data_IF_828054323402
#
_entry.id   IF_828054323402
#
_cell.length_a   1.000
_cell.length_b   1.000
_cell.length_c   1.000
_cell.angle_alpha   90.00
_cell.angle_beta   90.00
_cell.angle_gamma   90.00
#
_symmetry.space_group_name_H-M   'P 1'
#
loop_
_entity.id
_entity.type
_entity.pdbx_description
1 polymer ?
#
# COMPACT_ATOMS: atom_id res chain seq x y z
N UNK A 1 2.85 7.15 14.13
CA UNK A 1 3.35 5.60 13.37
C UNK A 1 4.04 5.58 12.38
N UNK A 2 5.28 5.40 11.95
CA UNK A 2 5.43 5.50 10.21
C UNK A 2 5.90 4.08 9.96
N UNK A 3 5.59 4.40 8.25
CA UNK A 3 5.66 2.99 7.46
C UNK A 3 6.47 3.22 6.33
N UNK A 4 7.30 2.04 5.69
CA UNK A 4 8.37 1.98 4.66
C UNK A 4 7.30 1.35 3.62
N UNK A 5 7.94 2.32 2.27
CA UNK A 5 7.27 1.34 1.21
C UNK A 5 8.71 1.26 0.15
N UNK A 6 8.42 -0.28 -0.53
CA UNK A 6 9.11 -0.24 -1.19
C UNK A 6 9.30 -1.23 -2.38
N UNK A 7 9.89 -0.53 -3.87
CA UNK A 7 9.43 -1.26 -4.53
C UNK A 7 10.48 -2.56 -4.72
N UNK A 8 9.85 -3.45 -4.81
CA UNK A 8 10.35 -4.95 -5.05
C UNK A 8 10.69 -5.51 -7.15
N UNK A 9 11.41 -6.56 -7.37
CA UNK A 9 11.15 -6.83 -8.77
C UNK A 9 11.22 -5.60 -10.08
N UNK A 10 11.65 -4.26 -9.66
CA UNK A 10 11.48 -3.54 -10.36
C UNK A 10 12.65 -3.82 -12.07
N UNK A 11 11.82 -2.85 -13.29
CA UNK A 11 12.75 -3.57 -14.36
C UNK A 11 13.92 -2.77 -13.96
N UNK A 12 14.90 -4.13 -14.68
CA UNK A 12 16.72 -4.05 -14.43
C UNK A 12 17.39 -2.21 -15.37
N UNK A 13 16.28 -2.09 -16.08
CA UNK A 13 16.64 -0.47 -16.84
C UNK A 13 16.20 0.41 -15.62
N UNK A 14 15.70 0.33 -15.14
CA UNK A 14 15.08 1.46 -13.96
C UNK A 14 16.36 2.35 -13.57
N UNK A 15 16.08 3.43 -13.21
CA UNK A 15 17.11 4.40 -12.29
C UNK A 15 16.90 3.99 -10.62
N UNK A 16 17.57 4.00 -10.38
CA UNK A 16 17.40 5.05 -8.87
C UNK A 16 16.46 5.97 -8.45
N UNK A 17 16.33 6.92 -9.33
CA UNK A 17 15.96 7.89 -9.22
C UNK A 17 13.82 7.64 -9.59
N UNK A 18 13.62 6.87 -10.50
CA UNK A 18 12.35 6.16 -11.15
C UNK A 18 11.95 5.69 -10.14
N UNK A 19 12.94 4.54 -9.51
CA UNK A 19 12.42 4.26 -7.64
C UNK A 19 11.56 4.55 -6.88
N UNK A 20 12.92 5.57 -6.19
CA UNK A 20 11.87 6.70 -5.71
C UNK A 20 10.89 7.14 -6.01
N UNK A 21 10.35 7.81 -6.97
CA UNK A 21 9.14 8.02 -8.12
C UNK A 21 7.92 7.63 -7.75
N UNK A 22 8.50 6.37 -8.14
CA UNK A 22 7.22 5.04 -8.05
C UNK A 22 6.94 5.40 -6.65
N UNK A 23 7.61 4.80 -5.64
CA UNK A 23 7.68 5.06 -4.22
C UNK A 23 6.94 6.19 -3.59
N UNK A 24 6.85 7.14 -3.88
CA UNK A 24 6.42 8.61 -3.65
C UNK A 24 5.17 8.17 -4.06
N UNK A 25 5.29 8.23 -5.29
CA UNK A 25 3.70 8.48 -5.96
C UNK A 25 2.39 7.39 -5.22
N UNK A 26 3.40 6.10 -5.32
CA UNK A 26 2.44 4.98 -4.37
C UNK A 26 1.95 5.58 -3.17
N UNK A 27 2.97 6.36 -2.17
CA UNK A 27 2.81 6.97 -1.13
C UNK A 27 1.93 8.31 -0.86
N UNK A 28 2.34 8.70 -2.01
CA UNK A 28 1.24 10.04 -1.92
C UNK A 28 -0.34 9.62 -2.27
N UNK A 29 -0.80 8.30 -3.55
CA UNK A 29 -1.58 7.58 -3.67
C UNK A 29 -3.04 7.39 -2.62
N UNK A 30 -2.10 6.49 -1.64
CA UNK A 30 -2.29 6.32 -0.61
C UNK A 30 -2.54 6.89 0.38
N UNK A 31 -2.16 7.85 0.31
CA UNK A 31 -1.97 9.18 2.02
C UNK A 31 -3.43 9.98 1.58
N UNK A 32 -3.67 10.32 -0.04
CA UNK A 32 -4.77 10.61 -0.06
C UNK A 32 -5.93 10.21 -0.21
N UNK A 33 -5.95 8.50 -1.00
CA UNK A 33 -7.57 7.93 -0.23
C UNK A 33 -7.71 7.44 1.39
N UNK A 34 -6.85 7.16 1.92
CA UNK A 34 -6.86 7.19 3.46
C UNK A 34 -6.85 8.64 4.17
N UNK A 35 -6.55 9.73 3.74
CA UNK A 35 -6.50 11.05 4.46
C UNK A 35 -5.45 10.57 5.83
N UNK A 36 -4.34 10.27 5.36
CA UNK A 36 -3.08 11.14 6.15
C UNK A 36 -2.41 9.64 6.59
N UNK A 37 -1.04 9.46 6.99
CA UNK A 37 -0.29 8.38 7.74
C UNK A 37 -1.14 7.42 8.40
N UNK A 38 -1.53 8.33 9.75
CA UNK A 38 -2.15 7.43 10.82
C UNK A 38 -3.01 6.35 9.71
N UNK A 39 -4.03 6.88 9.36
CA UNK A 39 -4.88 6.34 8.53
C UNK A 39 -4.59 5.19 7.39
N UNK A 40 -3.37 5.12 6.92
CA UNK A 40 -3.01 4.10 6.36
C UNK A 40 -2.54 3.21 7.51
N UNK A 41 -1.44 3.27 8.33
CA UNK A 41 -1.47 1.77 9.41
C UNK A 41 -2.31 1.62 10.11
N UNK A 42 -3.92 2.37 9.96
CA UNK A 42 -5.01 1.30 10.61
C UNK A 42 -5.26 0.56 10.01
N UNK A 43 -5.78 1.22 8.71
CA UNK A 43 -6.13 0.20 7.97
C UNK A 43 -5.57 -0.88 7.26
N UNK A 44 -4.07 -0.78 7.17
CA UNK A 44 -3.08 -1.73 7.13
C UNK A 44 -3.15 -3.14 8.20
N UNK A 45 -3.13 -2.54 8.96
CA UNK A 45 -3.06 -3.40 9.97
C UNK A 45 -4.93 -4.15 10.57
N UNK A 46 -5.68 -3.42 9.98
CA UNK A 46 -7.28 -3.87 10.26
C UNK A 46 -7.26 -4.90 8.67
N UNK A 47 -6.88 -4.60 7.60
CA UNK A 47 -6.26 -5.59 6.69
C UNK A 47 -5.84 -6.64 7.30
N UNK A 48 -4.40 -6.88 7.78
CA UNK A 48 -3.64 -7.96 8.29
C UNK A 48 -4.58 -8.38 9.41
N UNK A 49 -5.00 -8.17 9.96
CA UNK A 49 -6.08 -8.98 11.27
C UNK A 49 -7.31 -9.61 10.56
N UNK A 50 -7.69 -9.22 9.10
CA UNK A 50 -8.71 -9.87 8.31
C UNK A 50 -8.30 -10.78 7.37
N UNK A 51 -6.63 -11.02 7.24
CA UNK A 51 -6.39 -12.29 6.57
C UNK A 51 -6.00 -13.10 7.43
N UNK A 52 -5.79 -12.83 9.13
CA UNK A 52 -5.28 -14.01 9.55
C UNK A 52 -6.51 -14.57 10.67
N UNK A 53 -7.84 -13.79 10.67
CA UNK A 53 -8.95 -14.30 11.12
C UNK A 53 -10.03 -14.63 10.51
N UNK A 54 -10.87 -15.18 11.39
CA UNK A 54 -12.40 -15.43 10.34
C UNK A 54 -12.96 -14.60 10.40
N UNK A 55 -13.97 -14.54 9.51
CA UNK A 55 -14.55 -12.91 9.01
C UNK A 55 -15.81 -12.64 10.32
N UNK A 56 -16.13 -14.08 10.65
CA UNK A 56 -17.08 -14.20 12.06
C UNK A 56 -16.69 -13.65 13.55
N UNK A 57 -15.74 -12.83 13.51
CA UNK A 57 -14.36 -12.68 14.83
C UNK A 57 -13.95 -11.60 14.52
N UNK A 58 -14.03 -10.71 13.41
CA UNK A 58 -13.93 -9.61 12.64
C UNK A 58 -14.99 -8.01 13.63
N UNK A 59 -14.62 -7.05 13.72
CA UNK A 59 -15.70 -6.09 13.55
C UNK A 59 -16.34 -5.37 12.26
N UNK A 60 -17.22 -4.99 12.09
CA UNK A 60 -18.16 -4.43 11.40
C UNK A 60 -16.83 -2.80 10.87
N UNK A 61 -16.00 -2.27 11.39
CA UNK A 61 -15.31 -1.50 11.67
C UNK A 61 -13.93 -1.74 10.66
N UNK A 62 -13.55 -3.18 11.57
CA UNK A 62 -12.26 -3.68 10.80
C UNK A 62 -12.76 -3.96 9.50
N UNK A 63 -13.74 -4.96 8.88
CA UNK A 63 -14.07 -5.19 7.79
C UNK A 63 -13.88 -4.00 6.46
N UNK A 64 -14.47 -2.74 7.34
CA UNK A 64 -14.69 -1.26 6.46
C UNK A 64 -12.98 -0.93 6.05
N UNK A 65 -12.40 -1.09 7.34
CA UNK A 65 -10.93 -0.75 7.18
C UNK A 65 -10.08 -1.43 5.84
N UNK A 66 -10.45 -2.67 6.36
CA UNK A 66 -9.74 -3.44 5.41
C UNK A 66 -9.81 -3.37 4.00
N UNK A 67 -11.65 -2.92 3.75
CA UNK A 67 -12.05 -3.07 2.53
C UNK A 67 -11.57 -1.61 1.96
N UNK A 68 -11.38 -0.52 2.65
CA UNK A 68 -10.71 0.95 2.47
C UNK A 68 -9.10 0.48 1.92
N UNK A 69 -8.17 -0.43 2.45
CA UNK A 69 -6.50 -0.78 2.87
C UNK A 69 -6.68 -1.26 1.00
N UNK A 70 -7.72 -2.42 0.79
CA UNK A 70 -7.48 -2.75 -0.73
C UNK A 70 -7.68 -1.90 -1.61
N UNK A 71 -8.86 -1.35 -1.50
CA UNK A 71 -9.38 -0.42 -2.61
C UNK A 71 -8.24 0.65 -3.12
N UNK A 72 -7.50 1.40 -1.74
CA UNK A 72 -6.31 2.40 -1.59
C UNK A 72 -5.42 1.74 -2.19
N UNK A 73 -4.78 0.47 -1.86
CA UNK A 73 -3.82 0.14 -2.68
C UNK A 73 -3.42 -0.09 -4.05
N UNK A 74 -5.07 -0.69 -4.30
CA UNK A 74 -5.18 -1.15 -5.78
C UNK A 74 -4.56 0.23 -6.78
N UNK A 75 -5.51 1.16 -5.99
CA UNK A 75 -5.44 2.56 -6.77
C UNK A 75 -3.85 3.11 -6.53
N UNK A 76 -3.56 2.62 -5.26
CA UNK A 76 -1.96 3.29 -5.56
C UNK A 76 -1.22 2.41 -6.10
N UNK A 77 -1.22 1.28 -6.18
CA UNK A 77 -0.27 0.00 -7.46
C UNK A 77 -0.38 1.41 -8.91
N UNK A 78 -1.60 1.16 -8.99
CA UNK A 78 -1.69 1.73 -10.65
C UNK A 78 -1.10 2.99 -10.91
N UNK A 79 -1.06 3.78 -9.90
CA UNK A 79 -0.40 5.55 -10.00
C UNK A 79 1.01 4.79 -9.79
N UNK A 80 1.69 4.13 -9.25
CA UNK A 80 3.28 3.61 -9.16
C UNK A 80 3.86 3.27 -9.92
N UNK A 81 2.73 2.66 -10.84
CA UNK A 81 3.37 1.43 -11.61
C UNK A 81 2.85 2.55 -12.75
N UNK A 82 2.27 3.39 -12.93
CA UNK A 82 2.46 4.59 -14.33
C UNK A 82 3.23 4.81 -15.25
N UNK A 83 4.21 4.95 -14.33
CA UNK A 83 5.66 4.85 -15.51
C UNK A 83 6.33 4.27 -15.65
N UNK A 84 6.71 2.96 -14.90
CA UNK A 84 7.05 2.16 -14.87
C UNK A 84 6.99 0.93 -15.90
N UNK A 85 5.83 1.00 -16.81
CA UNK A 85 5.51 0.03 -17.68
C UNK A 85 4.73 -1.59 -17.40
N UNK A 86 4.75 -2.37 -18.13
CA UNK A 86 4.80 -3.86 -17.82
C UNK A 86 5.53 -4.29 -17.05
N UNK A 87 5.44 -4.79 -15.63
CA UNK A 87 6.27 -5.40 -14.91
C UNK A 87 5.82 -6.62 -13.74
N UNK A 88 6.75 -7.07 -13.42
CA UNK A 88 6.57 -8.17 -11.90
C UNK A 88 6.31 -7.34 -10.76
N UNK A 89 7.02 -6.55 -11.00
CA UNK A 89 7.43 -5.33 -9.89
C UNK A 89 6.08 -4.99 -9.24
N UNK A 90 6.10 -4.83 -7.65
CA UNK A 90 5.19 -4.74 -6.23
C UNK A 90 5.92 -3.67 -5.11
N UNK A 91 4.83 -3.30 -4.53
CA UNK A 91 5.06 -2.31 -3.39
C UNK A 91 4.86 -2.68 -2.39
N UNK A 92 6.01 -3.12 -1.35
CA UNK A 92 5.84 -3.83 -0.18
C UNK A 92 5.87 -2.38 0.50
N UNK A 93 4.25 -2.34 1.62
CA UNK A 93 4.52 -1.86 2.82
C UNK A 93 4.77 -2.67 3.98
N UNK A 94 5.89 -1.50 4.90
CA UNK A 94 6.09 -2.36 5.95
C UNK A 94 6.35 -1.32 7.58
N UNK A 95 4.96 -1.53 8.09
CA UNK A 95 4.84 -0.83 9.40
C UNK A 95 6.13 -0.78 10.12
N UNK A 96 6.37 0.41 10.80
CA UNK A 96 7.94 0.37 11.10
C UNK A 96 7.39 0.26 13.07
N UNK A 97 8.22 -0.07 13.81
CA UNK A 97 7.53 -0.96 14.65
C UNK A 97 8.06 0.38 16.03
#
# INVERSE_FOLDING_TARGET
MSYTITLHDAPSDITERGRREAEERFRRSLEKVMQGPEAVVEAYRAWQLAEETAETELSGEDIALAKKWIAAATRAMSDGFRDLGESEAYFEVRIER
#
